data_IF_078626252654
#
_entry.id   IF_078626252654
#
_cell.length_a   1.000
_cell.length_b   1.000
_cell.length_c   1.000
_cell.angle_alpha   90.00
_cell.angle_beta   90.00
_cell.angle_gamma   90.00
#
_symmetry.space_group_name_H-M   'P 1'
#
loop_
_entity.id
_entity.type
_entity.pdbx_description
1 polymer ?
#
# COMPACT_ATOMS: atom_id res chain seq x y z
N UNK A 1 35.91 20.49 7.92
CA UNK A 1 34.89 20.73 8.46
C UNK A 1 33.55 20.09 7.91
N UNK A 2 33.95 18.96 8.48
CA UNK A 2 31.81 18.43 8.33
C UNK A 2 31.12 19.16 9.22
N UNK A 3 30.05 19.44 8.11
CA UNK A 3 29.12 20.66 8.68
C UNK A 3 28.33 19.43 9.37
N UNK A 4 27.79 19.45 10.62
CA UNK A 4 26.81 18.42 11.00
C UNK A 4 25.29 17.76 9.80
N UNK A 5 25.58 16.95 9.39
CA UNK A 5 23.91 16.75 8.62
C UNK A 5 23.14 16.61 9.27
N UNK A 6 22.44 17.38 9.50
CA UNK A 6 21.27 17.70 10.47
C UNK A 6 20.03 16.55 9.48
N UNK A 7 19.62 15.45 10.00
CA UNK A 7 19.25 14.53 9.43
C UNK A 7 17.92 14.88 9.25
N UNK A 8 17.17 14.60 7.87
CA UNK A 8 15.84 15.38 7.99
C UNK A 8 14.84 14.59 8.95
N UNK A 9 14.04 15.12 9.44
CA UNK A 9 13.58 14.46 10.04
C UNK A 9 12.08 13.92 9.58
N UNK A 10 11.38 12.83 10.05
CA UNK A 10 9.84 12.56 10.10
C UNK A 10 8.87 13.30 9.76
N UNK A 11 7.83 13.50 8.85
CA UNK A 11 7.21 14.45 8.46
C UNK A 11 6.09 14.64 9.55
N UNK A 12 5.38 16.02 9.74
CA UNK A 12 4.43 15.87 11.25
C UNK A 12 2.98 14.85 10.27
N UNK A 13 2.61 15.00 11.77
CA UNK A 13 1.21 14.25 11.48
C UNK A 13 -0.08 14.76 10.27
N UNK A 14 0.47 16.08 10.17
CA UNK A 14 -0.37 17.17 9.25
C UNK A 14 0.14 16.69 7.72
N UNK A 15 0.97 17.03 7.76
CA UNK A 15 1.78 17.18 6.91
C UNK A 15 2.04 15.45 5.69
N UNK A 16 2.11 14.64 6.87
CA UNK A 16 1.88 12.82 6.34
C UNK A 16 0.42 12.85 5.75
N UNK A 17 -0.56 13.00 6.66
CA UNK A 17 -2.17 12.95 6.00
C UNK A 17 -2.35 13.80 4.92
N UNK A 18 -1.62 14.90 4.35
CA UNK A 18 -2.21 15.79 3.12
C UNK A 18 -1.08 15.05 1.86
N UNK A 19 -0.09 14.56 2.59
CA UNK A 19 0.80 14.01 1.31
C UNK A 19 0.24 12.75 1.03
N UNK A 20 -0.11 11.85 1.38
CA UNK A 20 -0.76 10.54 1.70
C UNK A 20 -2.10 10.96 1.00
N UNK A 21 -2.69 11.65 1.66
CA UNK A 21 -4.27 12.44 0.32
C UNK A 21 -4.24 12.84 -0.79
N UNK A 22 -3.31 13.18 -0.58
CA UNK A 22 -3.00 13.98 -2.31
C UNK A 22 -2.47 12.74 -3.24
N UNK A 23 -1.20 11.65 -2.62
CA UNK A 23 -0.81 11.08 -3.49
C UNK A 23 -1.96 9.73 -3.80
N UNK A 24 -2.95 9.33 -3.06
CA UNK A 24 -4.04 8.48 -3.43
C UNK A 24 -5.03 9.36 -4.16
N UNK A 25 -5.20 10.48 -4.22
CA UNK A 25 -6.30 11.26 -4.78
C UNK A 25 -6.13 11.35 -6.36
N UNK A 26 -4.64 11.47 -6.72
CA UNK A 26 -4.07 11.63 -7.93
C UNK A 26 -4.18 10.39 -8.67
N UNK A 27 -4.26 8.94 -7.80
CA UNK A 27 -4.36 8.31 -8.71
C UNK A 27 -6.21 7.46 -8.57
N UNK A 28 -6.71 8.25 -7.46
CA UNK A 28 -8.13 7.99 -7.56
C UNK A 28 -8.75 8.78 -9.25
N UNK A 29 -8.22 10.03 -8.64
CA UNK A 29 -8.63 11.15 -10.28
C UNK A 29 -8.06 9.96 -11.70
N UNK A 30 -6.85 9.56 -11.40
CA UNK A 30 -6.27 8.64 -12.90
C UNK A 30 -7.78 7.51 -12.62
N UNK A 31 -7.74 6.41 -12.13
CA UNK A 31 -8.12 5.20 -11.88
C UNK A 31 -9.81 5.96 -12.50
N UNK A 32 -10.21 7.35 -11.97
CA UNK A 32 -11.82 7.33 -12.56
C UNK A 32 -11.54 7.55 -14.17
N UNK A 33 -10.33 8.78 -14.53
CA UNK A 33 -10.37 9.08 -16.68
C UNK A 33 -10.03 7.20 -16.90
N UNK A 34 -8.99 6.70 -16.34
CA UNK A 34 -8.88 5.53 -17.31
C UNK A 34 -10.55 4.43 -17.41
N UNK A 35 -11.04 4.18 -16.12
CA UNK A 35 -12.50 3.22 -16.13
C UNK A 35 -13.59 4.18 -17.02
N UNK A 36 -13.40 5.74 -17.19
CA UNK A 36 -14.46 6.46 -18.08
C UNK A 36 -14.36 6.24 -19.18
N UNK A 37 -12.99 5.98 -19.50
CA UNK A 37 -12.62 6.18 -21.34
C UNK A 37 -12.46 5.24 -21.43
N UNK A 38 -12.30 4.04 -21.02
CA UNK A 38 -12.09 2.26 -21.32
C UNK A 38 -13.51 1.35 -21.57
N UNK A 39 -14.02 1.17 -23.20
CA UNK A 39 -14.90 0.81 -23.48
C UNK A 39 -15.19 -0.56 -22.79
N UNK A 40 -16.70 -0.56 -22.68
CA UNK A 40 -17.23 -1.35 -21.87
C UNK A 40 -16.83 -3.21 -21.97
N UNK A 41 -16.24 -3.37 -21.11
CA UNK A 41 -15.72 -4.68 -20.86
C UNK A 41 -16.63 -6.33 -21.14
N UNK A 42 -16.33 -6.72 -21.64
CA UNK A 42 -16.74 -8.69 -21.69
C UNK A 42 -16.86 -8.90 -20.19
N UNK A 43 -16.11 -8.83 -19.51
CA UNK A 43 -16.09 -9.53 -18.19
C UNK A 43 -16.78 -8.72 -16.81
N UNK A 44 -17.57 -9.08 -16.13
CA UNK A 44 -17.74 -8.40 -14.60
C UNK A 44 -16.53 -8.06 -13.80
N UNK A 45 -16.45 -6.68 -14.18
CA UNK A 45 -15.23 -5.67 -13.71
C UNK A 45 -15.44 -5.38 -12.46
N UNK A 46 -16.65 -5.32 -11.79
CA UNK A 46 -17.25 -4.53 -10.24
C UNK A 46 -15.93 -4.88 -9.50
N UNK A 47 -15.49 -6.62 -9.55
CA UNK A 47 -15.33 -6.96 -8.42
C UNK A 47 -13.51 -6.19 -8.27
N UNK A 48 -13.16 -6.69 -9.07
CA UNK A 48 -11.48 -5.91 -9.75
C UNK A 48 -11.14 -4.20 -8.98
N UNK A 49 -12.61 -4.05 -9.79
CA UNK A 49 -12.66 -2.45 -9.70
C UNK A 49 -12.72 -2.28 -7.90
N UNK A 50 -13.82 -2.80 -7.38
CA UNK A 50 -13.67 -2.84 -5.75
C UNK A 50 -12.27 -2.92 -5.19
N UNK A 51 -11.85 -4.31 -5.64
CA UNK A 51 -10.60 -4.45 -5.48
C UNK A 51 -9.41 -3.41 -5.09
N UNK A 52 -9.42 -2.76 -6.62
CA UNK A 52 -8.38 -1.47 -6.41
C UNK A 52 -8.55 -0.64 -5.50
N UNK A 53 -10.01 0.07 -5.14
CA UNK A 53 -10.13 1.10 -4.32
C UNK A 53 -10.23 0.35 -3.01
N UNK A 54 -10.26 -0.82 -2.51
CA UNK A 54 -9.80 -1.28 -1.02
C UNK A 54 -8.03 -1.01 -0.94
N UNK A 55 -7.44 -1.37 -1.83
CA UNK A 55 -6.29 -1.41 -1.86
C UNK A 55 -5.77 0.28 -2.00
N UNK A 56 -6.32 1.10 -2.60
CA UNK A 56 -6.27 2.61 -2.13
C UNK A 56 -6.10 2.95 -1.00
N UNK A 57 -7.35 2.23 -0.50
CA UNK A 57 -8.04 3.15 1.20
C UNK A 57 -6.54 2.67 1.70
N UNK A 58 -5.98 1.10 1.91
CA UNK A 58 -5.12 0.82 2.61
C UNK A 58 -4.05 1.47 2.30
N UNK A 59 -3.54 1.49 1.04
CA UNK A 59 -2.48 2.59 0.57
C UNK A 59 -2.40 4.24 1.58
N UNK A 60 -3.48 4.65 1.45
CA UNK A 60 -3.53 6.05 2.36
C UNK A 60 -3.37 5.71 3.67
N UNK A 61 -3.67 4.76 4.40
CA UNK A 61 -3.37 4.32 5.50
C UNK A 61 -1.87 4.12 5.89
N UNK A 62 -1.51 3.18 5.06
CA UNK A 62 -0.09 3.00 5.43
C UNK A 62 0.99 4.05 4.98
N UNK A 63 0.54 5.01 3.90
CA UNK A 63 1.29 6.12 3.47
C UNK A 63 1.21 6.89 4.50
N UNK A 64 -0.02 7.47 5.26
CA UNK A 64 -0.16 8.40 6.38
C UNK A 64 0.75 7.82 7.36
N UNK A 65 0.61 6.95 7.88
CA UNK A 65 1.58 5.91 9.19
C UNK A 65 2.87 6.13 8.59
N UNK A 66 3.05 5.68 7.78
CA UNK A 66 5.10 5.46 6.97
C UNK A 66 5.28 6.64 7.11
N UNK A 67 5.07 7.16 6.39
CA UNK A 67 5.81 8.79 6.22
C UNK A 67 6.34 9.35 7.56
N UNK A 68 5.49 8.86 8.59
CA UNK A 68 5.68 9.78 9.95
C UNK A 68 6.84 8.88 10.49
N UNK A 69 6.99 7.93 10.11
CA UNK A 69 8.01 6.73 11.07
C UNK A 69 8.94 6.41 10.04
N UNK A 70 9.01 6.35 8.70
CA UNK A 70 10.51 5.96 8.00
C UNK A 70 11.39 7.28 7.49
N UNK A 71 12.53 7.46 7.25
CA UNK A 71 12.53 8.93 6.68
C UNK A 71 13.21 8.67 5.63
N UNK A 72 12.42 9.77 4.62
CA UNK A 72 12.74 9.57 2.96
C UNK A 72 14.12 9.59 2.56
N UNK A 73 14.83 9.33 3.10
CA UNK A 73 16.46 9.74 2.55
C UNK A 73 17.30 8.48 1.72
N UNK A 74 16.45 7.44 2.13
CA UNK A 74 17.12 6.40 1.71
C UNK A 74 17.20 6.31 0.08
N UNK A 75 18.12 6.43 -1.03
CA UNK A 75 17.43 6.12 -2.53
C UNK A 75 16.89 5.12 -2.48
N UNK A 76 17.15 3.82 -1.82
CA UNK A 76 16.33 2.40 -2.12
C UNK A 76 15.22 2.76 -1.74
N UNK A 77 14.57 3.75 -0.63
CA UNK A 77 13.13 3.73 -0.46
C UNK A 77 12.29 4.37 -1.79
N UNK A 78 13.37 5.49 -2.24
CA UNK A 78 12.89 6.21 -3.14
C UNK A 78 12.17 5.22 -4.43
N UNK A 79 13.59 4.42 -5.41
CA UNK A 79 13.45 4.03 -6.38
C UNK A 79 11.74 3.10 -5.68
N UNK A 80 12.30 2.34 -4.91
CA UNK A 80 10.60 1.08 -4.59
C UNK A 80 9.33 2.03 -4.47
N UNK A 81 9.44 3.32 -3.88
CA UNK A 81 8.33 3.93 -3.87
C UNK A 81 7.45 4.61 -5.35
N UNK A 82 8.90 4.66 -6.49
CA UNK A 82 8.44 5.08 -7.65
C UNK A 82 8.33 3.88 -8.54
N UNK A 83 8.43 2.73 -8.29
CA UNK A 83 7.94 1.27 -8.25
C UNK A 83 6.82 1.02 -8.02
N UNK A 84 6.45 1.11 -7.02
CA UNK A 84 5.15 0.79 -6.33
C UNK A 84 4.18 2.03 -7.03
N UNK A 85 4.20 3.27 -6.75
CA UNK A 85 4.05 4.28 -7.75
C UNK A 85 3.31 4.12 -8.82
N UNK A 86 4.03 3.28 -9.86
CA UNK A 86 4.33 2.61 -11.56
C UNK A 86 3.52 1.74 -11.41
N UNK A 87 3.17 0.66 -9.87
CA UNK A 87 2.19 -0.08 -10.21
C UNK A 87 0.68 0.17 -9.51
N UNK A 88 0.86 1.10 -8.93
CA UNK A 88 -0.61 1.92 -8.77
C UNK A 88 -1.41 2.30 -10.22
N UNK A 89 -0.28 2.94 -10.62
CA UNK A 89 -0.92 3.36 -12.60
C UNK A 89 -1.28 2.48 -13.03
N UNK A 90 -0.44 1.35 -13.34
CA UNK A 90 -0.78 0.19 -14.26
C UNK A 90 -2.22 -0.65 -13.49
N UNK A 91 -2.35 -0.73 -12.22
CA UNK A 91 -3.42 -1.21 -11.91
C UNK A 91 -4.70 -1.26 -12.81
N UNK A 92 -5.29 -0.02 -12.50
CA UNK A 92 -6.53 0.50 -13.79
C UNK A 92 -6.90 -0.35 -14.68
N UNK A 93 -5.68 -0.33 -15.69
CA UNK A 93 -5.80 -1.00 -17.03
C UNK A 93 -6.09 -2.45 -17.03
N UNK A 94 -5.50 -3.14 -15.85
CA UNK A 94 -5.79 -4.53 -15.35
C UNK A 94 -6.89 -5.14 -14.93
N UNK A 95 -8.14 -4.13 -14.48
CA UNK A 95 -8.98 -4.41 -14.43
C UNK A 95 -10.10 -5.37 -14.62
N UNK A 96 -9.77 -5.47 -16.30
CA UNK A 96 -10.92 -6.08 -17.26
C UNK A 96 -9.94 -7.75 -17.34
N UNK A 97 -8.56 -7.72 -16.94
CA UNK A 97 -8.16 -9.26 -16.89
C UNK A 97 -7.79 -9.73 -15.46
N UNK A 98 -8.26 -10.64 -14.69
CA UNK A 98 -7.93 -10.99 -13.29
C UNK A 98 -7.23 -11.83 -13.25
N UNK A 99 -6.28 -12.41 -14.22
CA UNK A 99 -4.87 -12.78 -14.01
C UNK A 99 -4.05 -12.13 -14.05
N UNK A 100 -4.14 -11.25 -14.95
CA UNK A 100 -2.87 -9.70 -15.24
C UNK A 100 -3.10 -9.05 -14.04
N UNK A 101 -4.37 -8.48 -13.23
CA UNK A 101 -4.59 -7.91 -12.08
C UNK A 101 -4.03 -8.81 -11.20
N UNK A 102 -4.02 -10.15 -10.73
CA UNK A 102 -3.74 -11.11 -9.69
C UNK A 102 -2.08 -10.55 -9.80
N UNK A 103 -1.31 -10.73 -10.80
CA UNK A 103 0.01 -10.87 -10.65
C UNK A 103 0.50 -9.44 -10.37
N UNK A 104 0.12 -8.23 -11.09
CA UNK A 104 0.62 -7.07 -10.86
C UNK A 104 0.38 -6.96 -9.01
N UNK A 105 -0.86 -7.64 -8.33
CA UNK A 105 -1.09 -7.45 -7.29
C UNK A 105 -0.02 -8.54 -6.13
N UNK A 106 0.41 -9.29 -7.16
CA UNK A 106 1.64 -10.53 -6.52
C UNK A 106 2.92 -9.68 -6.40
N UNK A 107 2.87 -8.77 -7.58
CA UNK A 107 4.73 -7.88 -7.46
C UNK A 107 4.26 -6.80 -6.60
N UNK A 108 3.08 -6.07 -6.54
CA UNK A 108 3.45 -5.21 -5.74
C UNK A 108 3.21 -5.36 -4.43
N UNK A 109 2.46 -6.71 -3.52
CA UNK A 109 3.00 -7.26 -2.09
C UNK A 109 4.31 -7.32 -1.62
N UNK A 110 5.18 -8.17 -3.10
CA UNK A 110 6.94 -8.54 -3.03
C UNK A 110 7.01 -7.11 -2.99
N UNK A 111 6.81 -6.27 -3.59
CA UNK A 111 7.94 -4.92 -4.11
C UNK A 111 7.51 -4.16 -2.03
N UNK A 112 6.28 -4.28 -1.82
CA UNK A 112 5.87 -3.50 -0.34
C UNK A 112 6.34 -4.31 0.44
N UNK A 113 6.69 -5.46 0.85
CA UNK A 113 7.95 -6.22 1.70
C UNK A 113 8.81 -6.16 1.66
N UNK A 114 9.40 -5.88 0.51
CA UNK A 114 10.99 -5.56 0.71
C UNK A 114 11.35 -3.98 0.93
N UNK A 115 10.07 -3.00 0.65
CA UNK A 115 10.38 -1.70 1.06
C UNK A 115 10.45 -1.49 2.14
N UNK A 116 9.26 -2.51 3.08
CA UNK A 116 9.64 -2.27 4.86
C UNK A 116 10.66 -3.64 5.21
N UNK A 117 10.88 -4.36 4.43
CA UNK A 117 12.56 -5.04 4.99
C UNK A 117 13.47 -3.97 5.05
N UNK A 118 13.46 -2.79 3.91
CA UNK A 118 14.63 -1.98 3.74
C UNK A 118 14.30 -0.92 5.00
N UNK A 119 13.67 -0.79 5.20
CA UNK A 119 13.15 0.10 6.51
C UNK A 119 13.30 -0.40 7.38
N UNK A 120 13.39 -1.53 7.94
CA UNK A 120 13.81 -1.86 9.78
C UNK A 120 15.04 -1.52 10.10
N UNK A 121 16.14 -1.60 9.09
CA UNK A 121 17.02 -1.15 9.29
C UNK A 121 17.54 0.58 9.26
N UNK A 122 16.52 1.51 9.14
CA UNK A 122 16.86 3.04 9.36
C UNK A 122 15.84 3.28 10.30
N UNK A 123 14.56 2.46 10.90
CA UNK A 123 13.55 2.73 11.63
C UNK A 123 13.32 2.05 13.26
N UNK A 124 14.44 1.64 13.49
CA UNK A 124 14.81 0.44 14.41
C UNK A 124 13.71 0.55 15.48
N UNK A 125 13.24 2.26 16.16
CA UNK A 125 12.43 2.09 17.12
C UNK A 125 11.15 1.26 16.71
N UNK A 126 10.36 1.11 15.42
CA UNK A 126 9.23 0.86 14.71
C UNK A 126 9.33 -0.61 14.52
N UNK A 127 10.39 -1.53 14.75
CA UNK A 127 10.66 -2.24 14.36
C UNK A 127 9.15 -3.53 14.52
N UNK A 128 8.59 -3.79 16.21
CA UNK A 128 7.34 -4.43 15.98
C UNK A 128 6.05 -4.06 14.71
N UNK A 129 5.57 -2.75 14.63
CA UNK A 129 4.70 -2.28 13.41
C UNK A 129 5.44 -2.33 12.08
N UNK A 130 6.39 -2.85 11.71
CA UNK A 130 7.34 -2.74 10.64
C UNK A 130 6.96 -4.51 10.48
N UNK A 131 7.48 -5.59 11.21
CA UNK A 131 7.44 -6.35 10.89
C UNK A 131 5.83 -6.64 10.74
N UNK A 132 4.91 -6.56 11.83
CA UNK A 132 3.11 -6.91 11.40
C UNK A 132 3.05 -6.52 10.27
N UNK A 133 3.26 -5.46 9.19
CA UNK A 133 2.88 -4.90 7.95
C UNK A 133 3.31 -5.99 7.23
N UNK A 134 5.02 -6.52 7.40
CA UNK A 134 5.61 -7.35 6.20
C UNK A 134 4.84 -8.39 6.35
N UNK A 135 4.70 -9.03 7.71
CA UNK A 135 3.64 -10.01 7.89
C UNK A 135 2.77 -10.28 6.82
N UNK A 136 1.65 -8.80 6.42
CA UNK A 136 0.27 -8.79 6.60
C UNK A 136 0.75 -8.89 4.54
N UNK A 137 1.56 -8.21 4.03
CA UNK A 137 2.06 -8.13 2.59
C UNK A 137 2.62 -9.71 2.15
N UNK A 138 2.93 -10.33 3.09
CA UNK A 138 3.26 -12.02 2.46
C UNK A 138 1.96 -12.51 2.70
N UNK A 139 1.19 -12.49 3.69
CA UNK A 139 -0.55 -12.88 3.36
C UNK A 139 -0.52 -12.63 1.84
N UNK A 140 -0.73 -11.29 1.86
CA UNK A 140 -0.97 -11.07 0.93
C UNK A 140 -0.49 -11.13 -0.88
N UNK A 141 1.19 -11.73 -0.70
CA UNK A 141 1.60 -12.56 -1.91
C UNK A 141 1.25 -13.94 -1.92
N UNK A 142 0.97 -14.61 -0.59
CA UNK A 142 0.60 -15.70 -1.18
C UNK A 142 -0.77 -16.14 -0.86
N UNK A 143 -1.86 -14.93 -0.76
CA UNK A 143 -2.84 -15.49 -1.50
C UNK A 143 -3.11 -14.37 -2.97
N UNK A 144 -2.27 -13.56 -3.58
CA UNK A 144 -2.25 -13.34 -4.71
C UNK A 144 -1.54 -14.61 -6.03
N UNK A 145 -0.79 -15.64 -5.21
CA UNK A 145 -0.24 -16.95 -6.03
C UNK A 145 -0.88 -17.74 -6.09
N UNK A 146 -1.64 -17.88 -4.86
CA UNK A 146 -3.10 -18.95 -4.43
C UNK A 146 -4.27 -18.67 -5.80
N UNK A 147 -4.67 -17.24 -6.03
CA UNK A 147 -5.43 -16.58 -6.46
C UNK A 147 -5.02 -16.93 -8.38
N UNK A 148 -3.67 -16.82 -8.49
CA UNK A 148 -2.94 -16.72 -9.98
C UNK A 148 -2.86 -18.23 -10.54
N UNK A 149 -2.83 -19.37 -9.31
CA UNK A 149 -3.19 -21.02 -9.50
C UNK A 149 -4.16 -21.17 -9.61
N UNK A 150 -5.20 -20.68 -8.96
CA UNK A 150 -6.74 -21.06 -8.90
C UNK A 150 -7.17 -20.57 -10.40
N UNK A 151 -6.98 -19.31 -11.07
CA UNK A 151 -7.18 -18.59 -12.18
C UNK A 151 -7.25 -19.88 -13.11
N UNK A 152 -5.73 -20.55 -13.15
CA UNK A 152 -5.60 -21.95 -14.55
C UNK A 152 -6.13 -22.60 -14.32
N UNK A 153 -6.50 -23.12 -12.93
CA UNK A 153 -7.94 -24.53 -12.77
C UNK A 153 -9.54 -24.00 -13.06
N UNK A 154 -9.76 -23.05 -12.25
CA UNK A 154 -11.10 -22.63 -12.01
C UNK A 154 -11.40 -21.28 -12.63
N UNK A 155 -11.76 -21.15 -14.33
CA UNK A 155 -12.03 -20.46 -15.32
C UNK A 155 -13.15 -19.36 -14.53
N UNK A 156 -13.65 -20.19 -14.33
CA UNK A 156 -14.97 -19.18 -13.07
C UNK A 156 -15.04 -18.34 -12.15
N UNK A 157 -14.10 -18.81 -11.44
CA UNK A 157 -13.06 -17.70 -10.58
C UNK A 157 -12.88 -16.23 -11.23
N UNK A 158 -12.64 -16.06 -12.53
CA UNK A 158 -12.47 -14.69 -13.36
C UNK A 158 -13.09 -13.55 -12.48
N UNK A 159 -14.41 -13.62 -11.65
CA UNK A 159 -15.19 -12.23 -11.81
C UNK A 159 -14.80 -11.91 -10.20
N UNK A 160 -13.36 -12.46 -9.57
CA UNK A 160 -12.89 -12.12 -8.70
C UNK A 160 -13.45 -11.73 -7.06
N UNK A 161 -14.47 -12.30 -7.18
CA UNK A 161 -15.36 -11.85 -6.50
C UNK A 161 -15.29 -12.10 -4.41
N UNK A 162 -13.90 -13.49 -4.54
CA UNK A 162 -13.97 -13.72 -3.48
C UNK A 162 -12.56 -13.26 -3.05
N UNK A 163 -11.88 -13.11 -4.06
CA UNK A 163 -10.37 -12.04 -3.35
C UNK A 163 -10.83 -10.52 -2.56
N UNK A 164 -11.77 -10.30 -3.86
CA UNK A 164 -12.35 -8.75 -2.48
C UNK A 164 -12.92 -8.76 -1.76
N UNK A 165 -13.66 -9.74 -1.71
CA UNK A 165 -14.51 -10.32 0.14
C UNK A 165 -13.55 -10.58 1.01
N UNK A 166 -12.41 -11.18 0.83
CA UNK A 166 -11.64 -11.53 1.35
C UNK A 166 -10.51 -10.73 1.93
N UNK A 167 -10.16 -10.05 0.45
CA UNK A 167 -9.15 -8.38 0.74
C UNK A 167 -10.20 -7.46 1.61
N UNK A 168 -11.22 -7.19 1.66
CA UNK A 168 -12.51 -6.26 2.07
C UNK A 168 -12.20 -6.99 3.92
N UNK A 169 -12.57 -7.86 4.09
CA UNK A 169 -12.99 -8.66 5.79
C UNK A 169 -11.03 -8.39 5.86
N UNK A 170 -9.98 -8.52 5.78
CA UNK A 170 -8.69 -8.04 6.51
C UNK A 170 -8.19 -6.80 6.54
N UNK A 171 -8.93 -6.02 5.53
CA UNK A 171 -8.68 -4.59 5.91
C UNK A 171 -9.85 -3.90 6.85
N UNK A 172 -11.25 -4.66 6.89
CA UNK A 172 -11.95 -3.56 7.93
C UNK A 172 -10.89 -4.71 9.43
N UNK A 173 -10.92 -5.59 9.43
CA UNK A 173 -9.66 -6.11 10.52
C UNK A 173 -8.81 -5.79 11.05
N UNK A 174 -7.58 -4.83 10.19
CA UNK A 174 -6.35 -4.84 9.94
C UNK A 174 -7.00 -3.06 10.50
N UNK A 175 -8.24 -2.14 9.96
CA UNK A 175 -8.29 -0.65 10.35
C UNK A 175 -9.39 -0.83 11.54
N UNK A 176 -10.17 -1.65 12.07
CA UNK A 176 -11.11 -1.57 12.73
C UNK A 176 -10.50 -1.98 14.04
N UNK A 177 -10.40 -3.17 14.49
CA UNK A 177 -10.33 -4.68 14.91
C UNK A 177 -9.12 -4.43 15.64
N UNK A 178 -7.98 -4.85 15.02
CA UNK A 178 -6.68 -4.80 15.02
C UNK A 178 -5.65 -3.43 14.56
N UNK A 179 -5.74 -2.39 14.92
CA UNK A 179 -5.33 -1.35 14.06
C UNK A 179 -3.86 -1.69 13.66
N UNK A 180 -3.90 -1.95 12.60
CA UNK A 180 -2.15 -1.99 12.22
C UNK A 180 -1.41 -0.29 11.82
N UNK A 181 -2.57 0.66 12.28
CA UNK A 181 -2.26 1.94 11.67
C UNK A 181 -2.66 3.12 12.93
N UNK A 182 -2.02 2.48 13.81
CA UNK A 182 -2.76 3.69 15.38
C UNK A 182 -2.37 5.04 14.90
N UNK A 183 -2.90 5.60 15.36
CA UNK A 183 -3.04 7.26 15.45
C UNK A 183 -1.35 7.86 15.90
N UNK A 184 -0.33 8.12 15.89
CA UNK A 184 0.43 8.09 16.95
C UNK A 184 0.44 9.69 17.83
N UNK A 185 0.45 9.30 19.18
CA UNK A 185 0.11 10.21 19.92
C UNK A 185 1.16 11.42 20.28
N UNK A 186 0.40 12.38 19.92
CA UNK A 186 1.23 13.61 19.93
C UNK A 186 2.05 14.06 21.06
N UNK A 187 1.80 13.45 22.18
CA UNK A 187 2.77 13.48 22.82
C UNK A 187 4.09 12.53 23.03
N UNK A 188 3.96 11.59 22.40
CA UNK A 188 5.14 10.79 22.06
C UNK A 188 6.33 11.95 20.79
N UNK A 189 5.51 12.96 20.16
CA UNK A 189 6.14 13.59 19.38
C UNK A 189 6.47 14.89 19.98
N UNK A 190 5.56 15.41 21.22
CA UNK A 190 6.53 16.03 22.11
C UNK A 190 7.36 16.00 22.89
N UNK A 191 7.60 14.75 22.98
CA UNK A 191 8.63 14.01 24.23
C UNK A 191 10.28 14.58 22.78
N UNK A 192 9.84 14.18 21.79
CA UNK A 192 11.20 14.60 21.03
C UNK A 192 11.39 15.76 20.97
N UNK A 193 11.06 16.78 21.15
CA UNK A 193 11.46 18.68 21.26
C UNK A 193 11.83 18.60 22.16
N UNK A 194 11.56 18.26 23.47
CA UNK A 194 12.18 18.23 24.88
C UNK A 194 13.66 17.67 24.77
N UNK A 195 13.84 16.23 24.19
CA UNK A 195 14.62 15.52 24.44
C UNK A 195 16.26 16.01 23.20
N UNK A 196 15.73 17.26 22.76
CA UNK A 196 16.62 18.32 21.38
C UNK A 196 17.37 19.74 22.77
#
# INVERSE_FOLDING_TARGET
MNSPHTQPHPLSPATAQKTAGSIVGAFLVEYLVITLLRPAPAVPIFWTHAFYLLLLLNTYFSLRTFLQVIPPQLLAQRIVDGILGLHYFVAPFTTGNSAAFALLMLSLFAIATCKYLIATRAAKKYLPLLWRKIRIDAIGILAAAITLVALTKFPELRGGVWWTIAFGFANIYLLAIVPLYPRLPAKALADRKQAR
#
